data_IF_588551547528
#
_entry.id   IF_588551547528
#
_cell.length_a   1.000
_cell.length_b   1.000
_cell.length_c   1.000
_cell.angle_alpha   90.00
_cell.angle_beta   90.00
_cell.angle_gamma   90.00
#
_symmetry.space_group_name_H-M   'P 1'
#
loop_
_entity.id
_entity.type
_entity.pdbx_description
1 polymer ?
#
# COMPACT_ATOMS: atom_id res chain seq x y z
N UNK A 1 -24.08 -32.54 20.09
CA UNK A 1 -24.82 -32.47 18.91
C UNK A 1 -23.61 -31.44 18.17
N UNK A 2 -23.14 -32.43 17.59
CA UNK A 2 -21.84 -31.51 17.02
C UNK A 2 -21.94 -30.88 14.93
N UNK A 3 -21.58 -30.11 14.71
CA UNK A 3 -21.67 -29.58 13.29
C UNK A 3 -20.48 -30.21 12.70
N UNK A 4 -21.16 -30.70 11.20
CA UNK A 4 -19.93 -31.62 10.50
C UNK A 4 -19.55 -30.15 9.67
N UNK A 5 -18.40 -30.71 8.71
CA UNK A 5 -17.39 -29.66 7.81
C UNK A 5 -17.92 -29.80 6.64
N UNK A 6 -17.37 -28.66 5.99
CA UNK A 6 -17.67 -29.38 4.14
C UNK A 6 -16.94 -29.97 2.98
N UNK A 7 -17.17 -30.11 2.20
CA UNK A 7 -16.89 -31.81 1.78
C UNK A 7 -14.56 -31.47 0.94
N UNK A 8 -13.84 -32.34 1.11
CA UNK A 8 -12.87 -32.17 0.08
C UNK A 8 -13.20 -33.34 -1.15
N UNK A 9 -13.31 -32.99 -2.29
CA UNK A 9 -12.47 -33.84 -3.19
C UNK A 9 -12.40 -32.48 -4.66
N UNK A 10 -11.31 -32.46 -5.19
CA UNK A 10 -10.65 -33.34 -5.48
C UNK A 10 -9.00 -33.20 -5.82
N UNK A 11 -8.52 -34.63 -5.31
CA UNK A 11 -6.96 -35.45 -5.58
C UNK A 11 -7.27 -35.55 -7.13
N UNK A 12 -6.76 -35.67 -8.42
CA UNK A 12 -5.89 -36.44 -8.62
C UNK A 12 -4.60 -36.04 -8.90
N UNK A 13 -3.37 -36.37 -8.51
CA UNK A 13 -2.52 -37.59 -8.73
C UNK A 13 -1.57 -37.30 -9.45
N UNK A 14 -0.27 -38.36 -8.79
CA UNK A 14 1.15 -37.59 -8.75
C UNK A 14 1.86 -38.18 -9.88
N UNK A 15 3.44 -37.84 -9.68
CA UNK A 15 4.37 -38.53 -10.87
C UNK A 15 4.73 -39.81 -11.36
N UNK A 16 5.57 -39.66 -12.36
CA UNK A 16 7.08 -40.18 -12.60
C UNK A 16 7.46 -38.83 -12.74
N UNK A 17 8.73 -39.08 -11.66
CA UNK A 17 10.16 -39.79 -12.07
C UNK A 17 10.82 -40.05 -12.70
N UNK A 18 11.17 -38.84 -14.11
CA UNK A 18 12.34 -39.13 -15.04
C UNK A 18 12.93 -37.98 -14.50
N UNK A 19 14.01 -38.45 -13.83
CA UNK A 19 15.14 -39.72 -14.10
C UNK A 19 15.84 -38.91 -15.45
N UNK A 20 16.82 -37.86 -15.57
CA UNK A 20 18.07 -37.98 -15.60
C UNK A 20 19.00 -36.92 -15.00
N UNK A 21 20.16 -36.63 -14.89
CA UNK A 21 21.10 -35.92 -14.38
C UNK A 21 21.92 -35.55 -15.74
N UNK A 22 22.12 -34.00 -16.13
CA UNK A 22 22.77 -33.49 -16.90
C UNK A 22 24.44 -33.42 -15.61
N UNK A 23 25.15 -34.79 -15.62
CA UNK A 23 26.72 -34.82 -15.76
C UNK A 23 27.33 -34.40 -15.92
N UNK A 24 28.20 -33.18 -14.81
CA UNK A 24 29.83 -33.13 -14.70
C UNK A 24 30.53 -34.25 -15.75
N UNK A 25 31.32 -34.02 -16.82
CA UNK A 25 32.43 -34.09 -17.49
C UNK A 25 32.95 -34.63 -16.20
N UNK A 26 33.19 -35.33 -15.56
CA UNK A 26 34.54 -35.88 -14.54
C UNK A 26 34.56 -36.95 -15.60
N UNK A 27 35.76 -36.59 -16.41
CA UNK A 27 36.88 -37.48 -17.16
C UNK A 27 38.24 -37.35 -15.88
N UNK A 28 37.81 -38.24 -15.32
CA UNK A 28 39.61 -39.39 -15.09
C UNK A 28 40.61 -39.28 -15.61
N UNK A 29 40.90 -38.86 -15.47
CA UNK A 29 42.39 -39.31 -15.93
C UNK A 29 43.48 -39.40 -14.51
N UNK A 30 43.47 -40.42 -13.88
CA UNK A 30 44.92 -40.86 -13.44
C UNK A 30 45.40 -40.70 -14.06
N UNK A 31 47.22 -40.89 -13.43
CA UNK A 31 47.81 -41.39 -13.61
C UNK A 31 48.20 -42.47 -12.16
N UNK A 32 47.04 -43.68 -12.58
CA UNK A 32 47.61 -44.10 -11.41
C UNK A 32 49.29 -44.75 -12.08
N UNK A 33 50.05 -44.83 -11.21
CA UNK A 33 51.51 -45.51 -10.84
C UNK A 33 51.10 -46.46 -11.55
N UNK A 34 51.72 -46.75 -12.89
CA UNK A 34 52.12 -47.51 -13.56
C UNK A 34 54.00 -47.79 -13.47
N UNK A 35 54.66 -48.58 -12.63
CA UNK A 35 55.96 -48.98 -13.08
C UNK A 35 56.26 -49.24 -14.20
N UNK A 36 57.54 -49.21 -14.65
CA UNK A 36 58.22 -48.96 -16.05
C UNK A 36 58.11 -50.49 -16.57
N UNK A 37 58.05 -50.96 -17.99
CA UNK A 37 58.62 -52.46 -18.70
C UNK A 37 60.12 -51.65 -18.97
N UNK A 38 60.63 -52.84 -18.55
CA UNK A 38 61.91 -52.83 -18.86
C UNK A 38 62.00 -53.23 -20.10
N UNK A 39 63.05 -52.35 -21.17
CA UNK A 39 63.40 -53.09 -22.25
C UNK A 39 64.98 -52.84 -22.38
N UNK A 40 65.78 -52.72 -22.06
CA UNK A 40 67.07 -52.65 -22.41
C UNK A 40 67.70 -52.10 -23.93
N UNK A 41 67.98 -51.00 -23.76
CA UNK A 41 69.20 -50.58 -24.91
C UNK A 41 70.04 -49.88 -24.61
N UNK A 42 70.95 -50.27 -23.88
CA UNK A 42 72.57 -49.74 -24.12
C UNK A 42 72.77 -49.72 -25.39
N UNK A 43 73.37 -48.50 -25.71
CA UNK A 43 75.38 -48.31 -25.47
C UNK A 43 75.92 -47.13 -25.42
N UNK A 44 77.10 -46.81 -25.49
CA UNK A 44 78.26 -47.81 -24.85
C UNK A 44 78.84 -47.14 -23.97
N UNK A 45 79.52 -47.63 -23.12
CA UNK A 45 81.02 -47.84 -21.76
C UNK A 45 81.30 -46.44 -21.98
N UNK A 46 81.74 -45.29 -21.50
CA UNK A 46 82.70 -44.83 -21.44
C UNK A 46 83.38 -44.93 -19.52
N UNK A 47 84.57 -45.71 -20.13
CA UNK A 47 85.14 -46.25 -18.93
C UNK A 47 85.13 -45.40 -17.76
N UNK A 48 84.94 -46.42 -16.50
CA UNK A 48 85.51 -45.82 -15.33
C UNK A 48 86.92 -45.37 -15.68
N UNK A 49 87.24 -44.22 -15.33
CA UNK A 49 88.52 -43.90 -15.27
C UNK A 49 88.87 -43.84 -13.80
N UNK A 50 89.38 -45.19 -13.32
CA UNK A 50 90.02 -44.66 -12.00
C UNK A 50 91.15 -43.46 -12.13
N UNK A 51 90.90 -42.78 -11.46
CA UNK A 51 92.10 -41.78 -10.99
C UNK A 51 91.82 -42.39 -9.07
N UNK A 52 93.45 -43.03 -9.09
CA UNK A 52 94.02 -42.82 -8.18
C UNK A 52 94.42 -41.24 -7.58
N UNK A 53 93.96 -42.00 -6.44
CA UNK A 53 95.10 -41.28 -5.53
C UNK A 53 96.21 -41.24 -5.75
N UNK A 54 96.79 -40.16 -6.71
CA UNK A 54 97.82 -39.19 -7.29
C UNK A 54 98.49 -38.13 -5.87
N UNK A 55 98.70 -38.12 -5.16
CA UNK A 55 100.07 -37.23 -4.48
C UNK A 55 100.41 -36.43 -5.98
N UNK A 56 99.55 -35.64 -6.56
CA UNK A 56 100.41 -34.91 -7.96
C UNK A 56 100.81 -33.79 -7.58
N UNK A 57 102.24 -33.63 -7.18
CA UNK A 57 102.91 -32.74 -7.20
C UNK A 57 102.51 -31.91 -8.66
N UNK A 58 102.45 -30.47 -8.41
CA UNK A 58 102.01 -29.88 -9.79
C UNK A 58 102.62 -29.95 -10.81
N UNK A 59 101.96 -31.00 -11.36
CA UNK A 59 102.69 -31.14 -13.10
C UNK A 59 101.99 -30.24 -13.90
N UNK A 60 103.26 -29.12 -13.50
CA UNK A 60 103.22 -28.45 -14.51
C UNK A 60 103.13 -28.70 -16.24
N UNK A 61 102.09 -28.97 -16.18
CA UNK A 61 102.34 -29.29 -18.01
C UNK A 61 103.64 -28.78 -18.93
N UNK A 62 104.69 -29.41 -19.81
CA UNK A 62 105.64 -28.82 -19.89
C UNK A 62 105.10 -27.70 -21.13
N UNK A 63 104.67 -27.64 -21.57
CA UNK A 63 104.20 -26.69 -23.03
C UNK A 63 104.04 -25.57 -22.65
N UNK A 64 103.59 -25.09 -21.76
CA UNK A 64 103.22 -23.91 -20.86
C UNK A 64 104.65 -22.83 -20.72
N UNK A 65 105.58 -23.60 -20.70
CA UNK A 65 106.64 -22.82 -20.35
C UNK A 65 108.19 -21.99 -21.81
N UNK A 66 107.39 -22.56 -23.09
CA UNK A 66 107.92 -22.23 -23.91
C UNK A 66 107.17 -20.93 -24.36
N UNK A 67 106.17 -20.56 -24.07
CA UNK A 67 105.47 -19.49 -24.50
C UNK A 67 106.35 -17.83 -24.61
N UNK A 68 106.60 -17.06 -25.57
CA UNK A 68 107.18 -16.22 -25.90
C UNK A 68 106.11 -15.18 -24.65
N UNK A 69 107.46 -14.23 -24.29
CA UNK A 69 106.31 -12.98 -23.45
C UNK A 69 105.35 -12.24 -24.44
N UNK A 70 105.11 -12.27 -25.90
CA UNK A 70 104.22 -11.84 -26.17
C UNK A 70 103.16 -12.70 -26.48
N UNK A 71 102.99 -14.14 -26.72
CA UNK A 71 102.36 -14.90 -27.07
C UNK A 71 101.28 -15.49 -25.33
N UNK A 72 101.97 -15.08 -24.33
CA UNK A 72 101.54 -14.66 -22.88
C UNK A 72 100.49 -13.90 -22.95
N UNK A 73 101.20 -12.35 -23.24
CA UNK A 73 100.58 -11.54 -23.05
C UNK A 73 99.11 -11.47 -23.77
N UNK A 74 99.20 -12.12 -24.93
CA UNK A 74 97.96 -12.16 -26.36
C UNK A 74 96.59 -12.92 -25.66
N UNK A 75 97.27 -14.33 -24.99
CA UNK A 75 96.35 -14.78 -24.62
C UNK A 75 96.22 -14.23 -23.29
N UNK A 76 96.59 -13.45 -22.39
CA UNK A 76 96.24 -13.03 -21.19
C UNK A 76 94.99 -11.82 -22.03
N UNK A 77 95.18 -11.16 -22.92
CA UNK A 77 94.17 -10.01 -23.62
C UNK A 77 93.11 -10.59 -24.24
N UNK A 78 93.36 -11.82 -25.06
CA UNK A 78 92.06 -12.64 -25.05
C UNK A 78 91.26 -12.90 -24.64
N UNK A 79 91.13 -13.80 -23.26
CA UNK A 79 90.46 -13.84 -21.61
C UNK A 79 90.37 -12.76 -21.21
N UNK A 80 90.59 -11.58 -21.11
CA UNK A 80 90.33 -10.36 -20.84
C UNK A 80 88.89 -9.77 -21.77
N UNK A 81 89.63 -9.74 -23.29
CA UNK A 81 88.26 -9.41 -24.13
C UNK A 81 87.27 -10.96 -23.76
N UNK A 82 87.51 -11.73 -23.78
CA UNK A 82 86.06 -12.42 -23.72
C UNK A 82 85.49 -12.85 -22.32
N UNK A 83 86.28 -12.39 -21.25
CA UNK A 83 85.54 -12.08 -19.69
C UNK A 83 84.68 -10.77 -19.94
N UNK A 84 85.23 -9.84 -20.99
CA UNK A 84 84.31 -8.46 -20.68
C UNK A 84 83.20 -8.70 -21.60
N UNK A 85 83.37 -9.38 -22.65
CA UNK A 85 81.64 -10.11 -23.32
C UNK A 85 81.26 -11.03 -22.85
N UNK A 86 81.32 -11.76 -22.02
CA UNK A 86 80.74 -12.98 -20.96
C UNK A 86 79.98 -12.01 -19.83
N UNK A 87 80.90 -11.04 -18.90
CA UNK A 87 80.28 -9.97 -18.12
C UNK A 87 79.14 -9.80 -18.66
N UNK A 88 79.07 -8.24 -19.48
CA UNK A 88 78.43 -7.46 -20.26
C UNK A 88 76.81 -8.49 -21.01
N UNK A 89 77.41 -10.15 -21.07
CA UNK A 89 76.18 -10.98 -21.38
C UNK A 89 75.41 -10.96 -20.51
N UNK A 90 75.91 -11.37 -19.04
CA UNK A 90 75.47 -11.77 -17.79
C UNK A 90 74.59 -10.67 -17.03
N UNK A 91 74.91 -9.12 -17.44
CA UNK A 91 74.58 -8.46 -16.96
C UNK A 91 73.55 -7.82 -17.30
N UNK A 92 73.55 -7.86 -19.14
CA UNK A 92 71.91 -7.80 -19.82
C UNK A 92 70.72 -9.10 -19.49
N UNK A 93 71.10 -9.95 -19.46
CA UNK A 93 70.51 -11.46 -18.57
C UNK A 93 69.85 -10.90 -17.03
N UNK A 94 70.94 -10.51 -16.38
CA UNK A 94 70.26 -9.58 -15.24
C UNK A 94 68.96 -8.58 -15.20
N UNK A 95 69.46 -7.47 -15.97
CA UNK A 95 68.86 -6.62 -16.27
C UNK A 95 67.57 -6.96 -16.68
N UNK A 96 67.50 -8.13 -18.15
CA UNK A 96 66.06 -8.47 -18.32
C UNK A 96 65.52 -9.47 -17.21
N UNK A 97 66.22 -9.70 -16.06
CA UNK A 97 65.47 -10.80 -14.73
C UNK A 97 64.75 -9.58 -14.04
N UNK A 98 65.70 -8.48 -13.19
CA UNK A 98 64.88 -7.34 -13.08
C UNK A 98 63.92 -6.75 -13.07
N UNK A 99 63.86 -6.36 -14.66
CA UNK A 99 62.78 -5.85 -14.96
C UNK A 99 61.56 -7.26 -15.09
N UNK A 100 61.49 -8.28 -15.33
CA UNK A 100 60.07 -9.47 -15.24
C UNK A 100 60.30 -8.79 -13.72
N UNK A 101 60.94 -9.07 -12.56
CA UNK A 101 60.48 -8.54 -11.35
C UNK A 101 59.61 -7.71 -11.03
N UNK A 102 60.19 -6.46 -11.58
CA UNK A 102 59.58 -5.27 -10.83
C UNK A 102 58.73 -5.06 -11.97
N UNK A 103 57.63 -5.55 -13.13
CA UNK A 103 57.04 -5.91 -14.10
C UNK A 103 55.78 -6.79 -12.99
N UNK A 104 56.51 -7.60 -12.35
CA UNK A 104 55.64 -8.73 -11.96
C UNK A 104 54.92 -8.32 -10.18
N UNK A 105 56.00 -7.33 -9.93
CA UNK A 105 55.45 -6.58 -8.39
C UNK A 105 54.55 -5.33 -8.92
N UNK A 106 55.01 -4.63 -9.89
CA UNK A 106 53.72 -3.73 -10.17
C UNK A 106 52.57 -4.15 -10.59
N UNK A 107 52.52 -5.17 -11.50
CA UNK A 107 51.37 -6.01 -11.88
C UNK A 107 50.68 -6.38 -10.46
N UNK A 108 51.05 -6.66 -9.11
CA UNK A 108 50.83 -6.81 -7.99
C UNK A 108 49.84 -6.17 -7.41
N UNK A 109 50.73 -4.79 -7.50
CA UNK A 109 50.51 -3.80 -6.99
C UNK A 109 49.38 -3.38 -7.18
N UNK A 110 48.86 -3.54 -8.50
CA UNK A 110 47.59 -2.77 -9.65
C UNK A 110 46.91 -3.60 -9.69
N UNK A 111 47.17 -4.94 -9.08
CA UNK A 111 45.71 -5.83 -9.04
C UNK A 111 45.20 -5.41 -7.75
N UNK A 112 45.75 -5.40 -6.44
CA UNK A 112 45.63 -4.76 -5.09
C UNK A 112 44.92 -3.61 -5.03
N UNK A 113 45.51 -2.82 -6.21
CA UNK A 113 44.36 -1.31 -6.36
C UNK A 113 43.02 -1.55 -6.99
N UNK A 114 42.96 -2.30 -7.74
CA UNK A 114 42.08 -2.64 -8.81
C UNK A 114 40.80 -3.19 -7.54
N UNK A 115 41.37 -4.31 -7.11
CA UNK A 115 40.66 -4.78 -6.14
C UNK A 115 40.02 -4.47 -4.84
N UNK A 116 41.00 -3.55 -4.15
CA UNK A 116 40.45 -2.57 -3.57
C UNK A 116 39.41 -1.23 -3.55
N UNK A 117 39.67 -1.02 -4.80
CA UNK A 117 38.95 -0.22 -6.05
C UNK A 117 37.36 -0.76 -6.27
N UNK A 118 37.04 -1.92 -6.77
CA UNK A 118 35.98 -2.73 -6.50
C UNK A 118 35.10 -2.92 -5.58
N UNK A 119 36.61 -3.71 -4.44
CA UNK A 119 35.65 -3.79 -2.93
C UNK A 119 34.63 -2.63 -2.56
N UNK A 120 35.89 -1.22 -2.45
CA UNK A 120 35.09 0.28 -2.05
C UNK A 120 33.66 0.68 -3.13
N UNK A 121 34.01 0.05 -4.45
CA UNK A 121 32.13 0.59 -4.91
C UNK A 121 30.99 -0.67 -4.80
N UNK A 122 31.31 -1.63 -5.00
CA UNK A 122 30.22 -2.88 -4.23
C UNK A 122 29.77 -2.39 -3.00
N UNK A 123 30.95 -2.45 -1.61
CA UNK A 123 30.87 -1.57 0.30
C UNK A 123 29.72 -0.63 -0.33
N UNK A 124 29.89 0.47 -1.32
CA UNK A 124 28.73 1.94 -1.15
C UNK A 124 27.81 1.49 -2.52
N UNK A 125 27.57 1.17 -3.18
CA UNK A 125 25.93 0.43 -3.67
C UNK A 125 25.40 -0.65 -3.08
N UNK A 126 26.34 -1.46 -2.11
CA UNK A 126 25.26 -2.16 -1.38
C UNK A 126 24.98 -1.47 -0.30
N UNK A 127 25.88 -0.39 0.50
CA UNK A 127 25.28 0.84 1.78
C UNK A 127 24.19 1.57 0.82
N UNK A 128 24.11 1.67 -0.34
CA UNK A 128 22.72 2.73 -0.91
C UNK A 128 21.71 1.77 -0.88
N UNK A 129 22.01 0.72 -1.59
CA UNK A 129 20.82 -0.56 -1.54
C UNK A 129 20.19 -0.60 -0.36
N UNK A 130 20.96 -0.56 1.30
CA UNK A 130 20.29 -0.73 2.16
C UNK A 130 19.46 0.23 3.22
N UNK A 131 20.37 1.37 2.42
CA UNK A 131 19.60 2.98 2.68
C UNK A 131 17.95 2.80 2.12
N UNK A 132 18.48 2.53 0.85
CA UNK A 132 16.65 2.41 0.41
C UNK A 132 15.71 1.67 1.03
N UNK A 133 16.57 0.43 1.09
CA UNK A 133 15.48 -0.59 1.77
C UNK A 133 14.49 -0.24 3.03
N UNK A 134 15.80 0.84 4.13
CA UNK A 134 15.08 1.12 5.54
C UNK A 134 14.76 2.37 5.09
N UNK A 135 14.52 3.11 3.75
CA UNK A 135 13.49 4.23 3.41
C UNK A 135 12.01 3.81 3.19
N UNK A 136 12.29 2.57 2.63
CA UNK A 136 10.77 2.05 1.95
C UNK A 136 10.60 1.61 3.59
N UNK A 137 10.94 0.45 4.13
CA UNK A 137 10.70 0.01 5.11
C UNK A 137 9.85 1.22 6.22
N UNK A 138 10.33 2.27 6.78
CA UNK A 138 10.07 3.27 7.26
C UNK A 138 8.97 3.82 6.34
N UNK A 139 8.83 3.85 5.21
CA UNK A 139 7.61 4.64 4.92
C UNK A 139 6.05 3.63 4.69
N UNK A 140 6.47 2.21 4.81
CA UNK A 140 5.71 1.28 4.80
C UNK A 140 5.39 1.41 6.20
N UNK A 141 6.06 1.18 7.32
CA UNK A 141 5.96 1.48 8.62
C UNK A 141 4.90 2.49 9.07
N UNK A 142 5.00 3.57 8.86
CA UNK A 142 4.62 4.98 8.64
C UNK A 142 3.35 4.73 8.07
N UNK A 143 3.10 4.51 6.94
CA UNK A 143 1.74 3.76 5.88
C UNK A 143 0.82 3.07 6.43
N UNK A 144 1.30 2.01 7.76
CA UNK A 144 0.68 1.04 8.39
C UNK A 144 0.06 1.84 9.83
N UNK A 145 0.93 3.26 10.23
CA UNK A 145 0.50 3.16 11.71
C UNK A 145 -0.71 4.61 11.07
N UNK A 146 -0.77 4.90 10.26
CA UNK A 146 -1.68 6.17 9.33
C UNK A 146 -3.09 5.53 8.96
N UNK A 147 -2.61 4.08 8.36
CA UNK A 147 -4.31 3.62 8.07
C UNK A 147 -4.66 2.98 9.75
N UNK A 148 -3.80 2.67 10.51
CA UNK A 148 -4.68 1.96 11.54
C UNK A 148 -5.16 3.46 12.51
N UNK A 149 -4.79 4.48 12.43
CA UNK A 149 -5.13 5.80 12.58
C UNK A 149 -6.69 6.06 12.57
N UNK A 150 -6.60 6.08 11.08
CA UNK A 150 -7.89 6.83 10.19
C UNK A 150 -8.75 5.28 10.56
N UNK A 151 -8.38 3.91 10.53
CA UNK A 151 -9.45 3.38 10.75
C UNK A 151 -10.32 3.57 12.35
N UNK A 152 -9.08 3.78 13.51
CA UNK A 152 -9.51 4.48 14.57
C UNK A 152 -10.39 5.14 14.69
N UNK A 153 -10.38 6.49 14.19
CA UNK A 153 -11.03 7.30 14.02
C UNK A 153 -12.30 7.25 13.19
N UNK A 154 -12.87 6.26 12.39
CA UNK A 154 -13.89 5.94 11.71
C UNK A 154 -14.39 4.84 12.73
N UNK A 155 -13.96 4.31 13.73
CA UNK A 155 -14.46 3.35 14.47
C UNK A 155 -15.64 4.09 15.65
N UNK A 156 -14.46 5.10 15.86
CA UNK A 156 -15.12 6.22 17.03
C UNK A 156 -16.05 6.84 16.53
N UNK A 157 -16.46 7.40 14.83
CA UNK A 157 -17.16 8.14 14.23
C UNK A 157 -18.83 6.86 14.23
N UNK A 158 -18.01 5.96 13.89
CA UNK A 158 -19.44 4.72 13.79
C UNK A 158 -20.07 4.35 15.07
N UNK A 159 -19.27 4.17 15.82
CA UNK A 159 -19.28 4.06 17.67
C UNK A 159 -20.21 4.97 18.12
N UNK A 160 -20.09 6.30 17.95
CA UNK A 160 -20.73 7.64 18.20
C UNK A 160 -22.16 7.75 17.27
N UNK A 161 -22.20 7.47 15.88
CA UNK A 161 -23.13 7.47 15.07
C UNK A 161 -24.30 6.21 15.76
N UNK A 162 -23.76 4.98 16.13
CA UNK A 162 -24.78 3.96 16.55
C UNK A 162 -25.09 4.04 17.94
N UNK A 163 -24.47 4.98 18.72
CA UNK A 163 -25.33 5.40 20.29
C UNK A 163 -26.11 6.37 19.94
N UNK A 164 -25.78 7.39 18.88
CA UNK A 164 -26.98 8.73 18.49
C UNK A 164 -28.19 7.84 17.98
N UNK A 165 -28.02 6.94 17.31
CA UNK A 165 -29.06 5.84 15.92
C UNK A 165 -29.51 4.89 17.73
N UNK A 166 -29.41 4.66 18.57
CA UNK A 166 -30.23 3.85 19.72
C UNK A 166 -30.20 5.03 20.66
N UNK A 167 -30.13 5.96 20.82
CA UNK A 167 -30.82 7.49 21.43
C UNK A 167 -31.91 7.88 20.79
N UNK A 168 -32.15 7.94 19.39
CA UNK A 168 -33.24 8.19 18.77
C UNK A 168 -34.38 7.27 18.95
N UNK A 169 -33.71 6.01 18.31
CA UNK A 169 -34.75 4.99 18.13
C UNK A 169 -35.58 5.28 19.47
N UNK A 170 -34.97 5.20 20.89
CA UNK A 170 -35.00 5.30 22.16
C UNK A 170 -36.37 6.39 22.16
N UNK A 171 -36.06 7.36 21.94
CA UNK A 171 -36.65 8.98 21.42
C UNK A 171 -38.34 8.77 20.82
N UNK A 172 -37.92 7.94 20.02
CA UNK A 172 -39.06 7.52 18.89
C UNK A 172 -40.16 7.00 19.79
N UNK A 173 -39.62 5.57 20.21
CA UNK A 173 -39.97 4.44 21.44
C UNK A 173 -41.00 4.84 21.99
N UNK A 174 -40.46 5.99 22.91
CA UNK A 174 -41.02 6.43 24.15
C UNK A 174 -42.37 7.57 23.57
N UNK A 175 -42.31 8.40 22.60
CA UNK A 175 -43.25 9.17 22.12
C UNK A 175 -44.38 8.31 21.49
N UNK A 176 -44.27 6.87 20.84
CA UNK A 176 -45.07 6.08 19.84
C UNK A 176 -45.52 5.34 21.16
N UNK A 177 -44.77 4.97 22.47
CA UNK A 177 -45.81 4.21 23.33
C UNK A 177 -46.64 5.55 23.88
N UNK A 178 -46.11 7.23 24.61
CA UNK A 178 -47.32 7.82 24.96
C UNK A 178 -48.04 7.90 23.93
N UNK A 179 -47.96 7.98 22.72
CA UNK A 179 -49.41 7.92 21.78
C UNK A 179 -50.25 6.72 21.69
N UNK A 180 -49.61 5.83 21.75
CA UNK A 180 -50.42 4.31 22.23
C UNK A 180 -51.30 4.57 23.18
N UNK A 181 -50.71 4.96 24.12
CA UNK A 181 -51.16 4.59 25.99
C UNK A 181 -52.95 5.76 25.60
N UNK A 182 -52.05 7.08 24.83
CA UNK A 182 -53.29 7.97 24.89
C UNK A 182 -54.56 7.65 24.42
N UNK A 183 -54.22 7.19 23.03
CA UNK A 183 -55.15 5.92 21.99
C UNK A 183 -55.99 4.62 22.89
N UNK A 184 -55.40 4.12 23.82
CA UNK A 184 -56.11 3.19 24.54
C UNK A 184 -57.13 4.28 25.38
N UNK A 185 -56.74 5.25 26.06
CA UNK A 185 -57.72 6.06 27.17
C UNK A 185 -58.72 6.68 26.33
N UNK A 186 -58.38 7.14 24.89
CA UNK A 186 -59.59 7.48 24.39
C UNK A 186 -60.72 6.32 23.95
N UNK A 187 -59.81 4.94 23.39
CA UNK A 187 -61.16 3.82 23.08
C UNK A 187 -61.68 3.16 24.37
N UNK A 188 -60.89 3.46 25.33
CA UNK A 188 -61.60 3.08 27.19
C UNK A 188 -62.79 4.04 27.18
N UNK A 189 -62.46 5.48 27.37
CA UNK A 189 -63.50 6.98 27.05
C UNK A 189 -64.73 6.33 26.40
N UNK A 190 -64.40 6.08 24.95
CA UNK A 190 -65.29 5.92 24.59
C UNK A 190 -66.38 4.48 24.09
N UNK A 191 -65.90 3.66 25.03
CA UNK A 191 -66.32 2.61 25.28
C UNK A 191 -67.13 2.55 26.86
N UNK A 192 -66.66 3.11 28.04
CA UNK A 192 -67.32 3.73 29.08
C UNK A 192 -68.29 4.39 28.55
N UNK A 193 -68.64 5.48 27.84
CA UNK A 193 -69.76 6.20 27.51
C UNK A 193 -70.59 5.28 26.72
N UNK A 194 -70.00 3.79 25.74
CA UNK A 194 -70.84 3.74 25.33
C UNK A 194 -71.99 2.66 26.29
N UNK A 195 -70.64 2.05 27.33
CA UNK A 195 -71.69 0.85 28.27
C UNK A 195 -72.43 1.53 28.91
N UNK A 196 -72.40 3.09 29.07
CA UNK A 196 -72.80 4.14 30.19
C UNK A 196 -74.07 3.89 29.51
N UNK A 197 -74.57 4.47 28.53
CA UNK A 197 -75.32 4.99 27.54
C UNK A 197 -76.49 3.37 27.49
N UNK A 198 -76.07 1.89 27.21
CA UNK A 198 -76.49 1.14 26.85
C UNK A 198 -77.11 0.57 28.39
N UNK A 199 -76.17 0.75 29.53
CA UNK A 199 -76.68 0.53 31.48
C UNK A 199 -78.38 1.33 30.94
N UNK A 200 -77.68 2.75 30.69
CA UNK A 200 -79.34 3.87 30.87
C UNK A 200 -80.34 2.77 30.30
N UNK A 201 -79.99 2.91 29.20
CA UNK A 201 -81.32 2.69 27.83
C UNK A 201 -81.77 1.53 28.97
N UNK A 202 -80.87 0.58 28.70
CA UNK A 202 -81.56 -0.93 29.71
C UNK A 202 -82.55 -0.30 30.88
N UNK A 203 -81.72 0.71 32.01
CA UNK A 203 -82.64 1.16 33.19
C UNK A 203 -83.74 1.79 32.59
N UNK A 204 -84.04 2.46 31.41
CA UNK A 204 -84.90 2.94 30.79
C UNK A 204 -86.07 2.32 30.39
N UNK A 205 -85.66 1.14 29.70
CA UNK A 205 -86.54 -0.21 29.51
C UNK A 205 -87.25 -0.72 29.91
N UNK A 206 -86.78 -0.78 31.33
CA UNK A 206 -87.31 -1.44 32.59
C UNK A 206 -87.66 -0.57 33.52
N UNK A 207 -87.58 0.64 33.43
CA UNK A 207 -88.29 2.05 34.07
C UNK A 207 -89.65 2.06 33.30
N UNK A 208 -89.69 1.78 31.60
CA UNK A 208 -90.67 1.67 30.63
C UNK A 208 -91.65 0.84 30.72
N UNK A 209 -91.35 0.03 31.17
CA UNK A 209 -92.28 -1.89 31.73
C UNK A 209 -93.13 -1.68 33.08
N UNK A 210 -92.36 -0.55 33.88
CA UNK A 210 -93.11 -0.20 34.73
C UNK A 210 -93.44 1.00 34.95
N UNK A 211 -93.80 1.70 34.31
CA UNK A 211 -94.71 2.58 34.23
C UNK A 211 -96.16 2.62 34.02
N UNK A 212 -97.29 2.97 35.53
CA UNK A 212 -98.20 2.47 35.38
C UNK A 212 -99.18 3.81 33.62
N UNK A 213 -99.61 2.58 32.91
CA UNK A 213 -100.12 3.32 32.00
C UNK A 213 -100.89 4.75 31.91
N UNK A 214 -100.32 5.55 31.57
CA UNK A 214 -101.29 6.49 31.67
C UNK A 214 -102.83 6.41 31.17
N UNK A 215 -103.66 7.07 31.94
CA UNK A 215 -104.99 6.46 31.62
C UNK A 215 -105.24 7.85 30.76
N UNK A 216 -105.68 7.76 29.77
CA UNK A 216 -105.97 8.51 28.17
C UNK A 216 -106.62 9.81 28.83
N UNK A 217 -106.23 10.66 29.34
CA UNK A 217 -106.98 11.05 29.65
C UNK A 217 -106.95 12.49 28.69
N UNK A 218 -108.19 12.70 27.66
CA UNK A 218 -108.02 13.37 26.62
C UNK A 218 -107.88 14.95 27.10
N UNK A 219 -106.85 15.38 26.50
CA UNK A 219 -106.65 16.56 26.38
C UNK A 219 -106.95 16.80 25.13
N UNK A 220 -108.17 17.84 24.50
CA UNK A 220 -108.92 17.77 23.44
C UNK A 220 -107.65 18.59 23.19
N UNK A 221 -107.33 18.44 21.98
CA UNK A 221 -107.09 19.46 20.50
C UNK A 221 -108.86 19.49 20.19
N UNK A 222 -109.74 20.93 20.20
CA UNK A 222 -110.64 21.39 19.77
C UNK A 222 -110.34 21.29 18.31
N UNK A 223 -110.70 20.16 17.47
CA UNK A 223 -111.67 20.08 16.01
C UNK A 223 -113.06 21.20 15.97
N UNK A 224 -112.69 22.30 16.04
CA UNK A 224 -113.89 22.83 15.77
C UNK A 224 -114.06 23.73 14.78
N UNK A 225 -114.47 23.34 13.13
CA UNK A 225 -114.51 24.37 11.96
C UNK A 225 -115.30 25.84 12.07
N UNK A 226 -115.10 26.84 12.56
CA UNK A 226 -115.45 27.63 11.57
C UNK A 226 -114.61 28.97 11.12
N UNK A 227 -114.44 29.22 9.89
CA UNK A 227 -114.77 30.22 8.86
C UNK A 227 -114.47 31.56 9.55
N UNK A 228 -113.56 31.99 8.71
CA UNK A 228 -112.67 33.63 8.67
C UNK A 228 -111.51 33.45 8.86
N UNK A 229 -111.21 34.21 7.09
CA UNK A 229 -109.88 34.51 6.62
C UNK A 229 -108.95 35.44 7.65
N UNK A 230 -108.19 35.37 8.41
CA UNK A 230 -107.47 36.39 9.05
C UNK A 230 -106.51 36.10 9.07
N UNK A 231 -105.61 36.28 8.08
CA UNK A 231 -103.83 36.36 7.96
C UNK A 231 -103.52 36.69 9.57
N UNK A 232 -102.49 35.73 9.95
CA UNK A 232 -102.37 36.17 11.45
C UNK A 232 -100.93 34.88 11.71
N UNK A 233 -100.55 35.65 11.35
CA UNK A 233 -98.82 35.41 12.41
C UNK A 233 -98.77 36.22 13.92
N UNK A 234 -99.28 34.81 14.85
CA UNK A 234 -99.76 35.54 15.78
C UNK A 234 -98.27 35.15 16.95
N UNK A 235 -97.71 35.54 16.15
CA UNK A 235 -96.07 35.64 16.78
C UNK A 235 -95.38 37.29 16.79
N UNK A 236 -95.30 38.42 17.81
CA UNK A 236 -94.89 39.43 17.55
C UNK A 236 -93.73 39.56 17.06
N UNK A 237 -93.61 40.07 15.95
CA UNK A 237 -92.01 40.14 14.68
C UNK A 237 -91.19 40.45 16.20
N UNK A 238 -89.89 39.56 15.91
CA UNK A 238 -88.71 39.60 16.70
C UNK A 238 -88.35 41.12 16.53
N UNK A 239 -88.39 41.78 17.79
CA UNK A 239 -87.59 43.28 17.55
C UNK A 239 -86.44 43.62 17.02
N UNK A 240 -85.70 42.60 17.21
CA UNK A 240 -84.07 42.04 16.54
C UNK A 240 -84.02 41.00 15.46
N UNK A 241 -83.85 41.48 13.94
CA UNK A 241 -83.44 40.55 13.15
C UNK A 241 -82.20 40.53 13.15
N UNK A 242 -81.10 39.82 13.05
CA UNK A 242 -79.46 39.89 12.96
C UNK A 242 -79.30 40.18 11.58
N UNK A 243 -78.82 41.44 10.89
CA UNK A 243 -78.95 41.75 9.79
C UNK A 243 -77.58 40.71 8.92
N UNK A 244 -76.96 40.20 9.82
CA UNK A 244 -75.35 39.45 8.97
C UNK A 244 -76.46 37.93 9.26
N UNK A 245 -76.26 37.62 8.04
CA UNK A 245 -76.85 36.44 7.42
C UNK A 245 -75.43 35.06 7.88
N UNK A 246 -76.09 34.42 9.30
CA UNK A 246 -74.91 33.08 9.03
C UNK A 246 -74.13 32.68 7.76
N UNK A 247 -72.71 33.44 7.60
CA UNK A 247 -72.52 33.39 6.39
C UNK A 247 -71.73 31.77 7.00
N UNK A 248 -71.58 30.70 6.55
CA UNK A 248 -70.80 29.45 6.44
C UNK A 248 -69.16 29.89 7.17
N UNK A 249 -68.86 29.76 8.64
CA UNK A 249 -67.54 29.75 8.37
C UNK A 249 -66.46 28.94 7.26
N UNK A 250 -66.23 30.37 6.74
CA UNK A 250 -64.82 29.99 5.46
C UNK A 250 -63.83 28.84 6.05
N UNK A 251 -64.16 27.52 5.92
CA UNK A 251 -63.02 26.72 6.10
C UNK A 251 -61.91 26.72 4.91
N UNK A 252 -60.51 27.45 5.59
CA UNK A 252 -59.69 27.65 4.41
C UNK A 252 -59.20 26.02 3.86
N UNK A 253 -58.98 25.87 2.84
CA UNK A 253 -58.83 24.51 1.99
C UNK A 253 -57.63 24.38 2.85
N UNK A 254 -57.71 22.66 3.42
CA UNK A 254 -56.57 22.00 3.53
C UNK A 254 -55.50 22.25 3.40
N UNK A 255 -54.44 23.02 3.81
CA UNK A 255 -52.83 22.91 3.17
C UNK A 255 -52.30 21.44 2.73
N UNK A 256 -52.29 21.35 1.26
CA UNK A 256 -51.48 20.74 0.31
C UNK A 256 -50.09 20.61 1.33
N UNK A 257 -49.78 20.00 1.83
CA UNK A 257 -48.21 19.53 2.13
C UNK A 257 -47.84 20.02 1.05
N UNK A 258 -46.86 20.42 0.14
CA UNK A 258 -46.05 20.41 -0.98
C UNK A 258 -44.79 19.98 -0.22
N UNK A 259 -45.07 18.81 -0.19
CA UNK A 259 -43.35 18.08 0.15
C UNK A 259 -42.19 18.78 -0.80
N UNK A 260 -41.53 19.80 0.00
CA UNK A 260 -40.93 20.41 -1.12
C UNK A 260 -39.61 19.16 -1.21
N UNK A 261 -39.88 18.56 -2.42
CA UNK A 261 -39.11 17.97 -2.88
C UNK A 261 -37.76 18.52 -3.17
N UNK A 262 -36.66 18.44 -2.06
CA UNK A 262 -35.04 19.08 -1.96
C UNK A 262 -34.41 19.49 -3.05
N UNK A 263 -34.83 20.81 -4.24
CA UNK A 263 -33.98 21.21 -5.09
C UNK A 263 -32.70 21.46 -4.73
N UNK A 264 -32.13 20.42 -5.56
CA UNK A 264 -30.59 19.95 -5.61
C UNK A 264 -30.12 21.57 -6.00
N UNK A 265 -29.01 22.16 -4.98
CA UNK A 265 -28.33 23.50 -4.87
C UNK A 265 -27.30 23.68 -6.44
N UNK A 266 -28.19 24.20 -7.15
CA UNK A 266 -27.20 24.41 -8.64
C UNK A 266 -27.03 25.86 -7.80
N UNK A 267 -25.36 26.21 -7.78
CA UNK A 267 -24.74 27.21 -8.00
C UNK A 267 -25.19 28.39 -8.34
N UNK A 268 -25.14 30.21 -8.10
CA UNK A 268 -25.64 31.07 -8.53
C UNK A 268 -24.40 31.60 -9.53
N UNK A 269 -24.74 31.63 -10.66
CA UNK A 269 -24.00 31.83 -12.09
C UNK A 269 -22.71 33.50 -11.62
N UNK A 270 -21.76 33.17 -12.34
CA UNK A 270 -20.98 35.00 -12.38
C UNK A 270 -21.94 36.14 -12.73
N UNK A 271 -22.01 36.81 -12.49
CA UNK A 271 -22.32 38.40 -13.36
C UNK A 271 -21.21 38.93 -13.67
N UNK A 272 -21.87 39.25 -15.18
CA UNK A 272 -20.55 39.94 -15.73
C UNK A 272 -19.65 40.87 -15.08
N UNK A 273 -18.37 41.08 -15.39
CA UNK A 273 -17.62 42.10 -15.60
C UNK A 273 -17.82 43.79 -16.19
N UNK A 274 -17.83 44.42 -15.71
CA UNK A 274 -18.04 45.89 -16.30
C UNK A 274 -16.62 45.76 -16.65
N UNK A 275 -16.32 46.93 -17.85
CA UNK A 275 -14.61 46.95 -18.48
C UNK A 275 -14.49 48.01 -17.78
N UNK A 276 -13.56 48.31 -17.62
CA UNK A 276 -12.49 49.19 -16.71
C UNK A 276 -11.14 48.97 -17.75
N UNK A 277 -10.28 50.27 -17.76
CA UNK A 277 -8.96 50.71 -18.93
C UNK A 277 -7.80 49.50 -18.08
N UNK A 278 -6.67 49.42 -19.09
CA UNK A 278 -5.48 48.67 -19.09
C UNK A 278 -4.17 49.59 -17.63
N UNK A 279 -3.78 49.32 -16.76
CA UNK A 279 -2.86 49.55 -15.89
C UNK A 279 -1.71 48.45 -16.39
N UNK A 280 -0.32 49.11 -17.15
CA UNK A 280 0.46 48.06 -16.83
C UNK A 280 1.32 48.09 -15.63
N UNK A 281 1.61 46.60 -15.23
CA UNK A 281 2.39 46.41 -14.88
C UNK A 281 3.39 45.64 -14.70
N UNK A 282 4.82 45.93 -15.25
CA UNK A 282 6.08 44.55 -15.40
C UNK A 282 6.42 43.71 -14.94
N UNK A 283 6.32 42.17 -16.12
CA UNK A 283 7.05 41.11 -15.21
C UNK A 283 8.55 41.36 -14.95
N UNK A 284 8.91 40.55 -13.99
CA UNK A 284 10.27 40.74 -13.64
C UNK A 284 10.39 39.08 -14.30
N UNK A 285 11.62 39.06 -15.36
CA UNK A 285 12.29 37.59 -15.93
C UNK A 285 13.55 36.88 -15.58
N UNK A 286 13.24 36.43 -14.93
CA UNK A 286 14.70 35.15 -14.18
C UNK A 286 14.69 33.78 -15.01
N UNK A 287 15.55 33.86 -15.63
CA UNK A 287 16.48 32.49 -16.44
C UNK A 287 17.44 32.13 -15.68
N UNK A 288 17.46 31.30 -15.17
CA UNK A 288 18.83 30.34 -14.68
C UNK A 288 19.76 29.73 -16.16
N UNK A 289 21.11 30.46 -17.29
CA UNK A 289 21.47 30.21 -17.95
C UNK A 289 22.57 29.65 -17.27
N UNK A 290 23.14 28.50 -17.56
CA UNK A 290 24.33 28.03 -17.12
C UNK A 290 25.38 27.74 -18.60
N UNK A 291 26.29 28.55 -18.65
CA UNK A 291 27.12 28.33 -19.81
C UNK A 291 28.36 28.99 -20.25
N UNK A 292 29.62 28.83 -19.52
CA UNK A 292 30.80 28.79 -20.21
C UNK A 292 31.69 30.29 -20.26
N UNK A 293 33.34 30.02 -20.23
CA UNK A 293 33.93 30.19 -20.79
C UNK A 293 34.89 31.67 -19.67
N UNK A 294 35.39 31.75 -18.76
CA UNK A 294 36.69 32.39 -18.84
C UNK A 294 37.75 32.63 -19.70
N UNK A 295 38.21 33.37 -20.35
CA UNK A 295 39.48 33.92 -20.64
C UNK A 295 40.38 35.10 -19.88
N UNK A 296 41.44 34.85 -19.60
CA UNK A 296 42.34 35.61 -18.62
C UNK A 296 43.63 34.51 -19.55
N UNK A 297 44.13 35.24 -20.33
CA UNK A 297 45.63 35.82 -20.61
C UNK A 297 46.20 36.40 -19.54
N UNK A 298 47.74 35.38 -19.83
CA UNK A 298 48.67 36.38 -19.35
C UNK A 298 49.55 37.68 -19.96
#
# INVERSE_FOLDING_TARGET
MSPSPPPAKGRLSPSPSEGSPLSVPSRCSSPERAEPPGASRSPPGHRRTEHSETAGGRKVSPWKDNLSPWEVWFIGKEKELRARLQARAAEEVNKQLEEMKQNQEWERRKRIAEEKHKEWVLKKREEERRERKRKMSKEMAEKATRELEKMQLKEKADIKYKEWLEKKRAEEAEKKKKEKEKEKERVAELQEKRTRSEKIFKEWLQNARNKPQPALNGYGFPHGRSAGCADGNLYPAPAYCNPIPWKPVHVPPPKEDTVLTRKRSQRPGPCQPCAALPVEISKPRTNPCIGSLCRKKL
#
